data_IF_557371616385
#
_entry.id   IF_557371616385
#
_cell.length_a   1.000
_cell.length_b   1.000
_cell.length_c   1.000
_cell.angle_alpha   90.00
_cell.angle_beta   90.00
_cell.angle_gamma   90.00
#
_symmetry.space_group_name_H-M   'P 1'
#
loop_
_entity.id
_entity.type
_entity.pdbx_description
1 polymer ?
#
# COMPACT_ATOMS: atom_id res chain seq x y z
N UNK A 1 -25.65 -50.44 -34.88
CA UNK A 1 -26.82 -49.20 -34.35
C UNK A 1 -28.20 -50.19 -34.12
N UNK A 2 -27.92 -51.41 -33.56
CA UNK A 2 -28.89 -52.22 -33.16
C UNK A 2 -29.17 -51.84 -31.20
N UNK A 3 -27.20 -51.75 -30.47
CA UNK A 3 -27.19 -51.52 -29.54
C UNK A 3 -27.97 -50.23 -28.75
N UNK A 4 -27.73 -49.15 -29.54
CA UNK A 4 -27.91 -47.64 -28.59
C UNK A 4 -30.04 -48.03 -28.60
N UNK A 5 -30.57 -48.88 -29.83
CA UNK A 5 -31.70 -48.68 -29.22
C UNK A 5 -32.70 -49.93 -28.49
N UNK A 6 -31.33 -50.98 -28.29
CA UNK A 6 -31.68 -51.44 -27.15
C UNK A 6 -31.32 -51.22 -25.50
N UNK A 7 -30.60 -50.55 -25.38
CA UNK A 7 -30.47 -49.35 -24.59
C UNK A 7 -31.61 -48.52 -23.76
N UNK A 8 -32.11 -47.77 -25.27
CA UNK A 8 -32.83 -46.92 -25.02
C UNK A 8 -34.29 -47.55 -24.44
N UNK A 9 -34.58 -49.11 -25.31
CA UNK A 9 -35.80 -49.48 -24.48
C UNK A 9 -35.60 -49.71 -23.15
N UNK A 10 -34.67 -50.93 -22.42
CA UNK A 10 -34.08 -50.85 -21.35
C UNK A 10 -34.15 -49.58 -20.62
N UNK A 11 -34.15 -48.47 -20.90
CA UNK A 11 -34.08 -47.28 -19.86
C UNK A 11 -35.88 -47.45 -19.44
N UNK A 12 -36.60 -47.18 -21.14
CA UNK A 12 -38.10 -47.02 -20.48
C UNK A 12 -38.80 -48.12 -20.33
N UNK A 13 -38.33 -48.96 -20.14
CA UNK A 13 -39.00 -50.46 -19.38
C UNK A 13 -38.39 -50.16 -17.79
N UNK A 14 -37.99 -49.96 -17.73
CA UNK A 14 -37.21 -49.94 -16.28
C UNK A 14 -37.03 -48.44 -15.76
N UNK A 15 -37.92 -47.58 -16.20
CA UNK A 15 -38.15 -46.52 -15.69
C UNK A 15 -37.58 -46.03 -14.32
N UNK A 16 -38.39 -46.34 -13.40
CA UNK A 16 -37.80 -46.16 -11.76
C UNK A 16 -36.43 -46.30 -11.42
N UNK A 17 -36.05 -47.49 -12.44
CA UNK A 17 -34.43 -47.74 -11.64
C UNK A 17 -33.80 -46.66 -12.56
N UNK A 18 -33.63 -46.50 -13.88
CA UNK A 18 -32.79 -45.49 -14.43
C UNK A 18 -33.17 -44.08 -13.88
N UNK A 19 -34.17 -43.62 -13.44
CA UNK A 19 -34.51 -42.25 -13.04
C UNK A 19 -33.48 -42.36 -11.71
N UNK A 20 -33.26 -43.12 -10.57
CA UNK A 20 -33.14 -43.18 -9.04
C UNK A 20 -31.10 -42.94 -9.66
N UNK A 21 -30.77 -43.94 -10.71
CA UNK A 21 -29.60 -43.75 -11.23
C UNK A 21 -29.20 -42.56 -11.57
N UNK A 22 -29.81 -41.91 -12.55
CA UNK A 22 -29.72 -40.77 -13.42
C UNK A 22 -29.26 -39.33 -11.97
N UNK A 23 -30.64 -39.81 -11.25
CA UNK A 23 -29.95 -38.84 -10.40
C UNK A 23 -28.96 -38.74 -9.04
N UNK A 24 -28.94 -40.33 -8.67
CA UNK A 24 -27.40 -39.96 -7.63
C UNK A 24 -26.02 -39.93 -8.86
N UNK A 25 -25.64 -39.92 -10.48
CA UNK A 25 -25.07 -39.23 -10.45
C UNK A 25 -25.47 -38.10 -10.98
N UNK A 26 -26.08 -37.37 -11.17
CA UNK A 26 -26.58 -35.98 -10.86
C UNK A 26 -25.95 -35.35 -9.42
N UNK A 27 -26.72 -36.25 -8.44
CA UNK A 27 -26.18 -35.97 -7.54
C UNK A 27 -24.86 -35.67 -7.15
N UNK A 28 -24.31 -36.95 -7.55
CA UNK A 28 -22.69 -36.86 -7.25
C UNK A 28 -21.85 -36.16 -8.19
N UNK A 29 -22.37 -35.22 -9.49
CA UNK A 29 -21.49 -34.22 -10.23
C UNK A 29 -21.50 -33.24 -9.39
N UNK A 30 -22.91 -32.95 -9.00
CA UNK A 30 -23.15 -31.59 -8.51
C UNK A 30 -22.39 -31.22 -7.27
N UNK A 31 -22.49 -32.23 -6.58
CA UNK A 31 -21.66 -32.34 -5.05
C UNK A 31 -19.88 -32.25 -5.60
N UNK A 32 -19.98 -33.23 -6.52
CA UNK A 32 -18.09 -33.09 -6.81
C UNK A 32 -18.03 -31.33 -7.75
N UNK A 33 -18.48 -31.21 -8.42
CA UNK A 33 -18.66 -29.81 -9.03
C UNK A 33 -18.42 -28.74 -8.02
N UNK A 34 -19.78 -28.53 -6.93
CA UNK A 34 -19.60 -27.45 -6.48
C UNK A 34 -18.61 -27.63 -5.49
N UNK A 35 -18.02 -28.44 -4.85
CA UNK A 35 -17.01 -28.97 -4.02
C UNK A 35 -15.81 -27.61 -5.11
N UNK A 36 -15.50 -28.69 -5.88
CA UNK A 36 -14.44 -28.26 -6.70
C UNK A 36 -14.34 -26.73 -6.88
N UNK A 37 -15.67 -26.17 -7.34
CA UNK A 37 -15.86 -24.37 -6.85
C UNK A 37 -15.87 -23.91 -5.73
N UNK A 38 -15.84 -24.52 -4.91
CA UNK A 38 -15.73 -23.69 -3.48
C UNK A 38 -14.18 -24.13 -2.96
N UNK A 39 -13.52 -25.24 -3.53
CA UNK A 39 -12.18 -24.99 -3.41
C UNK A 39 -11.58 -24.28 -4.30
N UNK A 40 -11.32 -23.72 -5.20
CA UNK A 40 -11.06 -23.11 -6.27
C UNK A 40 -11.35 -21.49 -5.95
N UNK A 41 -12.65 -21.24 -5.61
CA UNK A 41 -13.04 -19.73 -5.05
C UNK A 41 -11.87 -19.48 -3.74
N UNK A 42 -12.28 -20.70 -2.81
CA UNK A 42 -11.41 -20.87 -1.25
C UNK A 42 -9.82 -19.95 -1.14
N UNK A 43 -9.22 -21.14 -2.76
CA UNK A 43 -7.78 -20.95 -3.09
C UNK A 43 -7.26 -19.81 -3.22
N UNK A 44 -8.30 -19.56 -4.40
CA UNK A 44 -8.26 -18.21 -5.18
C UNK A 44 -8.21 -16.57 -3.71
N UNK A 45 -9.25 -16.57 -2.75
CA UNK A 45 -9.09 -15.71 -2.06
C UNK A 45 -8.13 -16.00 -0.87
N UNK A 46 -7.74 -17.10 -0.61
CA UNK A 46 -6.62 -16.85 0.12
C UNK A 46 -5.35 -16.23 -0.48
N UNK A 47 -5.15 -16.85 -1.54
CA UNK A 47 -3.71 -15.94 -2.16
C UNK A 47 -4.09 -14.69 -2.42
N UNK A 48 -4.91 -14.27 -3.09
CA UNK A 48 -5.46 -12.91 -3.29
C UNK A 48 -5.28 -12.06 -1.94
N UNK A 49 -5.72 -12.64 -0.56
CA UNK A 49 -5.28 -12.24 0.79
C UNK A 49 -3.88 -12.20 0.69
N UNK A 50 -3.27 -13.04 0.74
CA UNK A 50 -1.85 -13.56 0.74
C UNK A 50 -1.00 -12.51 0.01
N UNK A 51 -1.22 -12.13 -1.23
CA UNK A 51 -0.77 -11.16 -2.32
C UNK A 51 -0.78 -10.16 -1.88
N UNK A 52 -2.44 -9.35 -1.48
CA UNK A 52 -2.19 -8.31 -1.45
C UNK A 52 -1.58 -7.37 -0.15
N UNK A 53 -0.94 -8.23 0.67
CA UNK A 53 -0.05 -7.66 1.75
C UNK A 53 0.98 -7.27 1.03
N UNK A 54 1.45 -7.97 -0.04
CA UNK A 54 2.91 -7.78 -0.22
C UNK A 54 2.85 -6.54 -1.26
N UNK A 55 3.53 -5.47 -1.55
CA UNK A 55 3.54 -4.20 -1.31
C UNK A 55 4.28 -4.43 -3.37
N UNK A 56 5.48 -5.34 -3.08
CA UNK A 56 5.96 -5.63 -4.42
C UNK A 56 6.87 -6.78 -4.69
N UNK A 57 6.76 -7.39 -5.97
CA UNK A 57 7.87 -8.12 -5.91
C UNK A 57 9.38 -7.89 -5.72
N UNK A 58 9.92 -7.14 -5.56
CA UNK A 58 11.16 -6.38 -5.45
C UNK A 58 11.33 -5.26 -4.71
N UNK A 59 11.71 -5.25 -3.45
CA UNK A 59 11.86 -3.56 -2.66
C UNK A 59 13.41 -3.02 -2.81
N UNK A 60 14.07 -2.35 -3.34
CA UNK A 60 15.47 -1.41 -3.22
C UNK A 60 15.34 -0.44 -1.95
N UNK A 61 16.16 -0.95 -1.24
CA UNK A 61 16.27 0.53 -0.12
C UNK A 61 17.73 1.43 -0.73
N UNK A 62 17.96 2.46 -0.79
CA UNK A 62 19.60 3.52 -0.87
C UNK A 62 19.21 4.24 -0.17
N UNK A 63 19.87 5.22 0.48
CA UNK A 63 20.60 5.98 0.95
C UNK A 63 20.93 6.63 -0.42
N UNK A 64 20.30 8.08 -0.01
CA UNK A 64 20.77 8.92 -1.50
C UNK A 64 20.97 10.55 -0.28
N UNK A 65 21.99 11.28 -1.35
CA UNK A 65 21.63 12.72 -0.89
C UNK A 65 20.73 13.75 -0.98
N UNK A 66 20.97 14.88 -1.07
CA UNK A 66 20.07 16.03 -1.77
C UNK A 66 20.18 15.86 -2.96
N UNK A 67 21.04 15.48 -3.79
CA UNK A 67 21.58 15.73 -5.33
C UNK A 67 20.58 14.42 -6.07
N UNK A 68 20.40 13.56 -5.72
CA UNK A 68 19.48 12.14 -6.10
C UNK A 68 18.61 12.25 -7.51
N UNK A 69 18.71 12.36 -8.18
CA UNK A 69 17.31 12.35 -9.34
C UNK A 69 16.70 11.30 -9.19
N UNK A 70 15.48 11.09 -8.57
CA UNK A 70 14.65 10.15 -8.23
C UNK A 70 13.58 9.97 -9.88
N UNK A 71 13.31 10.67 -10.45
CA UNK A 71 12.23 10.32 -11.69
C UNK A 71 13.89 9.81 -12.86
N UNK A 72 14.91 9.98 -12.82
CA UNK A 72 15.58 9.30 -13.57
C UNK A 72 16.21 7.95 -13.85
N UNK A 73 15.89 7.84 -12.13
CA UNK A 73 16.27 6.55 -11.29
C UNK A 73 14.85 5.21 -11.39
N UNK A 74 13.70 5.93 -11.63
CA UNK A 74 12.63 5.77 -11.61
C UNK A 74 12.49 4.98 -13.32
N UNK A 75 12.60 5.65 -14.16
CA UNK A 75 12.61 5.51 -15.92
C UNK A 75 13.45 4.52 -15.97
N UNK A 76 14.88 4.25 -15.74
CA UNK A 76 15.75 3.62 -15.67
C UNK A 76 15.34 1.63 -15.02
N UNK A 77 14.64 1.67 -13.91
CA UNK A 77 14.11 0.62 -13.39
C UNK A 77 12.83 0.04 -14.06
N UNK A 78 11.88 1.09 -14.90
CA UNK A 78 10.71 0.74 -15.63
C UNK A 78 11.44 0.97 -17.19
N UNK A 79 11.95 1.09 -17.44
CA UNK A 79 12.81 0.47 -18.67
C UNK A 79 13.55 -0.78 -18.58
N UNK A 80 13.61 -1.91 -17.94
CA UNK A 80 14.34 -3.18 -17.53
C UNK A 80 12.99 -4.41 -18.17
N UNK A 81 13.80 -5.17 -18.89
CA UNK A 81 12.97 -6.43 -19.40
C UNK A 81 12.70 -6.92 -18.03
N UNK A 82 11.02 -7.06 -18.36
CA UNK A 82 9.46 -7.84 -17.43
C UNK A 82 9.29 -6.68 -16.02
N UNK A 83 9.81 -5.62 -15.66
CA UNK A 83 9.06 -4.99 -14.93
C UNK A 83 7.98 -3.93 -15.31
N UNK A 84 7.20 -4.53 -14.84
CA UNK A 84 5.19 -3.74 -15.15
C UNK A 84 5.09 -2.29 -14.52
N UNK A 85 5.78 -2.43 -13.08
CA UNK A 85 5.00 -0.92 -12.65
C UNK A 85 6.43 -0.90 -11.87
N UNK A 86 6.78 0.54 -11.76
CA UNK A 86 7.66 1.05 -10.58
C UNK A 86 7.51 2.53 -9.27
N UNK A 87 7.09 1.57 -8.40
CA UNK A 87 6.79 2.96 -7.13
C UNK A 87 8.00 2.80 -6.61
N UNK A 88 8.13 4.71 -6.71
CA UNK A 88 9.42 4.78 -5.85
C UNK A 88 8.75 6.25 -5.19
N UNK A 89 9.23 6.32 -3.53
CA UNK A 89 9.17 7.29 -2.87
C UNK A 89 10.20 7.32 -1.63
N UNK A 90 10.54 8.49 -1.15
CA UNK A 90 11.70 8.64 -0.51
C UNK A 90 11.46 9.42 0.91
N UNK A 91 11.91 8.66 1.77
CA UNK A 91 11.30 8.42 3.18
C UNK A 91 12.57 8.90 3.92
N UNK A 92 12.51 9.79 5.02
CA UNK A 92 12.86 10.87 6.46
C UNK A 92 11.98 10.87 7.06
N UNK A 93 13.00 10.39 8.80
CA UNK A 93 12.60 10.16 9.91
C UNK A 93 12.23 12.13 10.22
N UNK A 94 11.85 12.81 10.81
CA UNK A 94 11.87 13.98 11.13
C UNK A 94 11.46 14.27 12.85
N UNK A 95 12.95 14.61 12.93
CA UNK A 95 13.22 14.31 14.92
C UNK A 95 11.85 15.52 15.61
N UNK A 96 11.57 16.53 14.77
CA UNK A 96 10.30 17.28 15.56
C UNK A 96 9.63 18.33 14.75
N UNK A 97 8.46 18.08 14.98
CA UNK A 97 7.44 18.55 14.33
C UNK A 97 5.93 19.45 15.29
N UNK A 98 5.94 20.94 14.97
CA UNK A 98 5.49 21.76 15.84
C UNK A 98 4.47 22.47 14.93
N UNK A 99 3.73 23.33 16.12
CA UNK A 99 2.54 24.04 15.33
C UNK A 99 3.58 25.18 15.53
N UNK A 100 3.83 25.63 16.42
CA UNK A 100 4.78 26.55 17.02
C UNK A 100 6.31 27.14 16.71
N UNK A 101 6.76 28.23 16.55
CA UNK A 101 8.35 28.00 16.53
C UNK A 101 9.11 27.73 17.42
N UNK A 102 8.57 27.25 19.15
CA UNK A 102 9.07 27.24 20.33
C UNK A 102 8.50 25.89 20.58
N UNK A 103 9.77 25.01 20.06
CA UNK A 103 9.09 23.16 20.86
C UNK A 103 9.67 22.80 21.73
N UNK A 104 8.36 22.74 23.07
CA UNK A 104 8.55 22.39 24.63
C UNK A 104 9.05 20.53 24.60
N UNK A 105 8.54 19.66 23.25
CA UNK A 105 8.64 18.30 23.14
C UNK A 105 8.97 17.83 21.64
N UNK A 106 9.65 17.12 21.38
CA UNK A 106 9.66 16.84 20.31
C UNK A 106 8.76 15.83 19.69
N UNK A 107 7.66 15.97 18.92
CA UNK A 107 6.89 15.14 18.39
C UNK A 107 7.71 14.34 16.79
N UNK A 108 7.60 13.22 16.96
CA UNK A 108 8.50 12.63 15.37
C UNK A 108 7.00 12.05 14.58
N UNK A 109 7.89 12.25 13.49
CA UNK A 109 6.78 12.22 11.75
C UNK A 109 7.98 11.54 11.22
N UNK A 110 6.91 10.27 10.22
CA UNK A 110 7.90 10.17 8.81
C UNK A 110 7.10 10.93 8.03
N UNK A 111 8.30 11.60 7.04
CA UNK A 111 8.13 12.77 6.14
C UNK A 111 8.23 12.26 4.80
N UNK A 112 7.56 11.56 3.85
CA UNK A 112 7.09 11.32 2.65
C UNK A 112 6.92 11.90 1.78
N UNK A 113 8.05 12.12 0.45
CA UNK A 113 8.49 12.77 -1.18
C UNK A 113 7.70 11.65 -1.95
N UNK A 114 6.83 11.89 -2.24
CA UNK A 114 6.19 11.17 -3.58
C UNK A 114 6.22 12.22 -4.99
N UNK A 115 5.83 11.63 -5.97
CA UNK A 115 5.82 12.08 -7.31
C UNK A 115 4.60 12.05 -7.55
N UNK A 116 3.27 13.01 -7.48
CA UNK A 116 2.10 13.08 -7.74
C UNK A 116 1.67 12.26 -9.11
N UNK A 117 2.31 12.53 -10.16
CA UNK A 117 2.34 11.53 -11.19
C UNK A 117 2.25 9.95 -11.14
N UNK A 118 2.77 9.11 -10.27
CA UNK A 118 2.97 8.03 -9.56
C UNK A 118 2.82 7.67 -7.73
N UNK A 119 1.96 8.04 -7.72
CA UNK A 119 1.39 7.42 -6.40
C UNK A 119 2.07 6.15 -6.11
N UNK A 120 3.29 5.87 -4.87
CA UNK A 120 3.35 4.61 -4.62
C UNK A 120 2.20 3.78 -3.87
N UNK A 121 2.39 2.56 -4.30
CA UNK A 121 1.40 1.45 -3.88
C UNK A 121 0.46 1.30 -2.29
N UNK A 122 1.37 1.93 -1.81
CA UNK A 122 0.90 1.86 0.14
C UNK A 122 0.06 3.46 0.05
N UNK A 123 0.19 4.32 -0.20
CA UNK A 123 -0.63 5.49 -0.39
C UNK A 123 -1.43 5.47 -1.58
N UNK A 124 -1.58 4.86 -2.65
CA UNK A 124 -2.35 4.43 -3.90
C UNK A 124 -4.09 4.62 -3.33
N UNK A 125 -4.04 3.97 -2.67
CA UNK A 125 -5.83 3.34 -1.59
C UNK A 125 -5.91 4.01 -0.39
N UNK A 126 -5.64 4.82 0.09
CA UNK A 126 -5.38 5.78 1.25
C UNK A 126 -6.41 6.89 0.97
N UNK A 127 -7.24 7.38 1.33
CA UNK A 127 -8.28 7.96 1.11
C UNK A 127 -7.54 9.87 1.77
N UNK A 128 -7.64 10.65 0.97
CA UNK A 128 -7.72 11.56 1.07
C UNK A 128 -8.03 13.30 0.81
N UNK A 129 -8.08 14.54 1.37
CA UNK A 129 -9.05 15.65 0.98
C UNK A 129 -8.70 16.84 0.29
N UNK A 130 -6.99 16.63 -0.14
CA UNK A 130 -6.61 17.77 -1.00
C UNK A 130 -5.91 16.94 -2.00
N UNK A 131 -5.85 15.70 -2.82
CA UNK A 131 -5.52 15.20 -3.88
C UNK A 131 -3.83 14.87 -3.38
N UNK A 132 -3.59 14.31 -4.57
CA UNK A 132 -1.90 13.79 -4.33
C UNK A 132 -0.98 15.06 -4.98
N UNK A 133 -1.59 15.75 -5.79
CA UNK A 133 -0.93 17.17 -6.49
C UNK A 133 -0.97 18.16 -5.14
N UNK A 134 0.99 17.60 -4.45
CA UNK A 134 0.53 18.70 -3.28
C UNK A 134 1.68 20.12 -3.47
N UNK A 135 1.24 21.32 -3.61
CA UNK A 135 2.03 22.45 -3.94
C UNK A 135 2.81 22.19 -3.48
N UNK A 136 4.25 23.34 -4.03
CA UNK A 136 5.57 23.09 -3.22
C UNK A 136 4.98 24.53 -1.96
N UNK A 137 5.40 23.58 -0.95
CA UNK A 137 5.92 24.85 0.32
C UNK A 137 4.61 23.82 1.66
N UNK A 138 3.67 23.12 0.54
CA UNK A 138 2.75 22.36 1.23
C UNK A 138 2.90 21.10 1.74
N UNK A 139 1.77 20.08 2.57
CA UNK A 139 1.66 18.37 2.98
C UNK A 139 0.63 18.69 2.87
N UNK A 140 0.33 17.24 2.47
CA UNK A 140 -0.60 16.62 3.49
C UNK A 140 -0.23 15.58 4.43
N UNK A 141 -1.27 15.53 5.67
CA UNK A 141 -0.69 15.01 6.82
C UNK A 141 -2.09 14.37 7.74
N UNK A 142 -1.56 12.97 8.04
CA UNK A 142 -2.32 11.76 8.51
C UNK A 142 -3.26 12.38 9.21
N UNK A 143 -4.74 12.23 9.46
CA UNK A 143 -6.07 12.48 10.27
C UNK A 143 -5.39 12.24 11.61
N UNK A 144 -4.85 10.79 12.23
CA UNK A 144 -4.77 10.77 13.61
C UNK A 144 -3.09 11.78 13.55
N UNK A 145 -2.53 12.05 13.17
CA UNK A 145 -1.56 13.35 14.15
C UNK A 145 -2.05 14.41 13.72
N UNK A 146 -2.98 14.69 12.64
CA UNK A 146 -3.18 16.31 12.39
C UNK A 146 -4.24 16.30 14.18
N UNK A 147 -5.04 15.49 14.32
CA UNK A 147 -5.81 15.17 15.44
C UNK A 147 -4.80 15.26 17.05
N UNK A 148 -3.90 14.69 16.72
CA UNK A 148 -3.01 14.62 18.13
C UNK A 148 -2.54 16.26 17.95
N UNK A 149 -2.39 17.06 17.41
CA UNK A 149 -2.00 18.35 17.40
C UNK A 149 -2.79 19.43 17.12
N UNK A 150 -4.01 19.06 16.96
CA UNK A 150 -5.53 20.03 16.82
C UNK A 150 -5.28 20.80 15.45
N UNK A 151 -4.73 20.05 14.68
CA UNK A 151 -3.92 20.53 13.24
C UNK A 151 -5.13 20.88 12.41
N UNK A 152 -5.84 21.83 11.69
CA UNK A 152 -6.68 21.86 10.79
C UNK A 152 -5.96 21.69 9.01
N UNK A 153 -6.90 21.95 8.04
CA UNK A 153 -6.48 22.25 6.81
C UNK A 153 -6.32 24.03 7.09
N UNK A 154 -4.98 23.90 6.18
CA UNK A 154 -4.71 25.30 6.14
C UNK A 154 -3.68 26.15 7.37
N UNK A 155 -3.59 25.45 8.26
CA UNK A 155 -2.31 25.24 9.26
C UNK A 155 -1.13 25.45 8.72
N UNK A 156 -0.01 25.78 9.29
CA UNK A 156 1.63 26.27 9.21
C UNK A 156 2.13 24.87 9.91
N UNK A 157 2.72 23.79 9.91
CA UNK A 157 3.97 23.30 10.82
C UNK A 157 5.43 23.53 10.06
N UNK A 158 5.95 23.01 11.07
CA UNK A 158 7.21 23.21 11.18
C UNK A 158 7.75 22.17 11.33
N UNK A 159 8.95 21.78 10.28
CA UNK A 159 9.41 20.25 10.20
C UNK A 159 10.91 20.75 10.48
N UNK A 160 10.93 19.92 12.05
CA UNK A 160 12.91 20.31 12.60
C UNK A 160 13.40 19.17 12.48
N UNK A 161 14.49 19.23 11.64
CA UNK A 161 15.59 18.05 11.76
C UNK A 161 16.97 18.33 11.82
N UNK A 162 17.67 17.64 13.05
CA UNK A 162 19.34 17.74 13.29
C UNK A 162 20.37 17.01 12.85
N UNK A 163 21.01 17.04 11.73
CA UNK A 163 21.87 16.69 11.37
C UNK A 163 23.29 16.67 11.92
N UNK A 164 23.66 15.64 12.27
CA UNK A 164 25.18 15.45 12.87
C UNK A 164 26.58 15.19 11.50
N UNK A 165 27.11 16.33 11.80
CA UNK A 165 28.35 16.04 10.66
C UNK A 165 29.70 16.73 11.57
N UNK A 166 30.30 15.66 11.37
CA UNK A 166 32.04 15.04 12.10
C UNK A 166 31.62 16.45 13.61
N UNK A 167 30.91 15.59 14.83
CA UNK A 167 31.16 16.71 15.57
C UNK A 167 30.22 18.09 15.61
N UNK A 168 29.69 18.30 14.69
CA UNK A 168 28.64 19.29 15.06
C UNK A 168 27.45 19.11 14.43
N UNK A 169 26.11 19.95 15.03
CA UNK A 169 24.71 19.47 15.08
C UNK A 169 24.48 20.74 14.28
N UNK A 170 23.62 20.38 13.10
CA UNK A 170 23.12 21.61 12.12
C UNK A 170 21.54 21.31 12.34
N UNK A 171 20.98 22.07 12.76
CA UNK A 171 19.41 22.52 12.99
C UNK A 171 18.88 23.02 11.66
N UNK A 172 17.85 21.87 11.00
CA UNK A 172 17.09 22.44 9.81
C UNK A 172 15.82 22.54 10.54
N UNK A 173 15.41 23.63 9.58
CA UNK A 173 13.65 23.82 10.10
C UNK A 173 13.14 24.30 8.50
N UNK A 174 12.12 23.90 7.85
CA UNK A 174 11.07 24.13 7.15
C UNK A 174 9.84 24.18 7.52
N UNK A 175 9.45 25.28 7.24
CA UNK A 175 7.86 25.41 7.40
C UNK A 175 7.07 25.13 6.10
N UNK A 176 5.73 24.09 6.32
CA UNK A 176 4.74 23.64 5.50
C UNK A 176 3.20 24.25 5.89
N UNK A 177 2.55 24.25 4.82
CA UNK A 177 1.10 24.70 5.16
C UNK A 177 0.32 23.11 4.71
N UNK A 178 -0.51 22.80 5.46
CA UNK A 178 -1.45 21.44 5.73
C UNK A 178 -2.43 21.85 4.07
N UNK A 179 -1.92 21.12 3.43
CA UNK A 179 -3.26 21.41 2.04
C UNK A 179 -4.50 20.29 1.70
N UNK A 180 -4.39 19.46 3.02
CA UNK A 180 -5.16 18.27 3.20
C UNK A 180 -4.50 17.29 4.23
N UNK A 181 -5.75 16.38 4.55
CA UNK A 181 -5.28 15.79 5.71
C UNK A 181 -5.61 14.17 4.54
N UNK A 182 -4.81 12.90 5.10
CA UNK A 182 -4.83 11.51 4.87
C UNK A 182 -5.64 10.74 5.43
N UNK A 183 -6.56 9.48 5.47
CA UNK A 183 -6.90 8.63 5.86
C UNK A 183 -6.23 7.97 6.51
N UNK A 184 -6.50 6.84 7.21
CA UNK A 184 -5.82 5.70 8.05
C UNK A 184 -4.78 4.80 7.09
N UNK A 185 -3.75 5.20 7.21
CA UNK A 185 -2.65 5.02 6.48
C UNK A 185 -2.28 3.88 7.80
N UNK A 186 -2.61 2.71 6.76
CA UNK A 186 -1.88 1.05 7.65
C UNK A 186 -0.65 1.22 7.87
N UNK A 187 -0.20 0.63 9.47
CA UNK A 187 0.82 0.76 10.31
C UNK A 187 1.79 -0.47 9.32
N UNK A 188 2.90 -0.41 8.66
CA UNK A 188 2.95 -1.32 7.97
C UNK A 188 4.39 -2.06 8.20
N UNK A 189 5.06 -1.42 9.47
CA UNK A 189 6.24 -2.21 10.22
C UNK A 189 5.46 -2.87 11.11
N UNK A 190 5.08 -4.41 11.59
CA UNK A 190 4.33 -4.72 12.49
C UNK A 190 5.77 -5.91 13.09
N UNK A 191 6.84 -5.25 13.78
CA UNK A 191 7.27 -6.27 14.07
C UNK A 191 7.02 -7.48 15.30
N UNK A 192 6.95 -8.42 14.78
CA UNK A 192 6.46 -9.60 15.83
C UNK A 192 7.84 -10.60 15.58
N UNK A 193 8.18 -10.87 17.52
CA UNK A 193 9.19 -11.73 17.52
C UNK A 193 10.69 -11.37 17.07
N UNK A 194 11.20 -9.78 16.92
CA UNK A 194 12.28 -8.77 16.58
C UNK A 194 12.56 -9.41 14.78
N UNK A 195 11.82 -9.59 14.35
CA UNK A 195 11.53 -9.59 12.90
C UNK A 195 10.27 -8.56 12.43
N UNK A 196 11.05 -7.60 11.89
CA UNK A 196 10.10 -6.05 11.65
C UNK A 196 10.33 -6.38 9.99
N UNK A 197 9.09 -6.68 9.41
CA UNK A 197 9.13 -6.88 8.19
C UNK A 197 9.07 -5.63 7.52
N UNK A 198 9.65 -4.94 6.62
CA UNK A 198 9.94 -4.09 6.05
C UNK A 198 9.01 -3.29 5.58
N UNK A 199 7.75 -2.77 6.34
CA UNK A 199 6.52 -1.70 6.10
C UNK A 199 7.18 -0.41 5.06
N UNK A 200 6.41 -0.20 4.00
CA UNK A 200 7.23 1.69 3.54
C UNK A 200 7.25 2.30 4.26
N UNK A 201 6.33 2.80 5.54
CA UNK A 201 6.79 3.45 6.40
C UNK A 201 7.13 2.63 7.75
N UNK A 202 7.86 3.66 8.85
CA UNK A 202 8.17 3.27 9.91
C UNK A 202 6.72 3.87 11.29
N UNK A 203 6.48 4.73 10.88
CA UNK A 203 5.53 5.47 11.52
C UNK A 203 3.90 5.90 10.73
N UNK A 204 2.92 5.43 11.55
CA UNK A 204 1.79 6.23 11.38
C UNK A 204 1.43 7.52 11.50
N UNK A 205 2.43 8.45 11.61
CA UNK A 205 2.51 9.54 12.12
C UNK A 205 3.34 10.28 10.49
N UNK A 206 2.39 10.72 9.39
CA UNK A 206 2.99 10.97 8.09
C UNK A 206 2.27 11.90 7.35
N UNK A 207 3.65 12.48 7.24
CA UNK A 207 3.65 13.96 6.43
C UNK A 207 4.09 13.33 4.68
N UNK A 208 3.28 13.49 3.79
CA UNK A 208 3.31 13.34 2.84
C UNK A 208 3.24 14.69 2.17
N UNK A 209 4.30 15.15 1.26
CA UNK A 209 5.01 16.01 0.31
C UNK A 209 5.28 15.43 -1.22
N UNK A 210 5.58 16.76 -2.42
CA UNK A 210 6.12 16.32 -3.23
C UNK A 210 7.49 15.69 -3.13
N UNK A 211 8.69 15.13 -3.83
CA UNK A 211 9.65 15.56 -3.88
C UNK A 211 10.82 16.49 -4.09
N UNK A 212 9.79 17.55 -4.98
CA UNK A 212 10.73 19.12 -4.96
C UNK A 212 10.20 19.88 -4.63
N UNK A 213 9.81 19.51 -3.41
CA UNK A 213 8.97 20.93 -2.85
C UNK A 213 9.98 20.75 -1.24
N UNK A 214 11.00 19.85 -0.78
CA UNK A 214 11.97 19.62 0.46
C UNK A 214 13.41 19.75 -0.19
N UNK A 215 14.33 20.44 0.50
CA UNK A 215 15.17 19.97 0.78
C UNK A 215 15.60 19.02 1.48
N UNK A 216 15.67 17.76 0.83
CA UNK A 216 15.94 16.26 1.35
C UNK A 216 17.26 16.78 1.92
N UNK A 217 17.64 16.21 3.72
CA UNK A 217 18.92 16.39 4.17
C UNK A 217 19.09 15.79 4.72
#
# INVERSE_FOLDING_TARGET
MSLWRYAADSVRHNGRRTFSSILGVLLAVTFVSGTLIAIDSSTRATLDGMLANIPGDLSLTRSTGSTFDVGAFRDNIASLAGVQDVDLYREQYIWGVTNNTSMRYPIYADLVGIDPAHVPSPLRNVANTGGWDVPNGSALVSDAFAASLGLHRGDSIFLQNQVYTMGNTTNYTVSLTIVGLLGAVPPTSSCTNGYCMPGPFYNPDLIVVRFENMPWI
#
